data_IF_928315619684
#
_entry.id   IF_928315619684
#
_cell.length_a   1.000
_cell.length_b   1.000
_cell.length_c   1.000
_cell.angle_alpha   90.00
_cell.angle_beta   90.00
_cell.angle_gamma   90.00
#
_symmetry.space_group_name_H-M   'P 1'
#
loop_
_entity.id
_entity.type
_entity.pdbx_description
1 polymer ?
#
# COMPACT_ATOMS: atom_id res chain seq x y z
N UNK A 1 -17.52 45.65 -64.14
CA UNK A 1 -15.80 46.46 -63.99
C UNK A 1 -15.08 45.46 -62.87
N UNK A 2 -14.30 44.38 -63.18
CA UNK A 2 -13.34 43.76 -64.10
C UNK A 2 -13.81 42.22 -64.11
N UNK A 3 -13.94 41.14 -65.31
CA UNK A 3 -13.27 39.68 -65.42
C UNK A 3 -12.49 39.28 -64.80
N UNK A 4 -12.18 38.76 -63.41
CA UNK A 4 -10.99 37.57 -64.01
C UNK A 4 -11.92 35.90 -63.59
N UNK A 5 -11.18 35.24 -64.85
CA UNK A 5 -11.81 33.99 -65.14
C UNK A 5 -10.87 32.94 -65.39
N UNK A 6 -11.49 31.57 -65.04
CA UNK A 6 -10.74 30.65 -65.38
C UNK A 6 -9.66 29.40 -64.56
N UNK A 7 -10.19 28.17 -64.05
CA UNK A 7 -9.23 27.20 -63.64
C UNK A 7 -10.17 25.78 -63.28
N UNK A 8 -10.35 25.43 -64.54
CA UNK A 8 -11.11 23.86 -64.40
C UNK A 8 -9.65 23.19 -64.48
N UNK A 9 -9.64 22.25 -63.35
CA UNK A 9 -8.33 21.47 -63.78
C UNK A 9 -8.79 20.21 -63.10
N UNK A 10 -9.13 19.17 -64.20
CA UNK A 10 -9.25 17.91 -63.67
C UNK A 10 -8.86 16.63 -63.14
N UNK A 11 -9.07 16.08 -62.02
CA UNK A 11 -8.96 15.22 -61.26
C UNK A 11 -8.87 13.69 -61.79
N UNK A 12 -8.42 13.09 -62.83
CA UNK A 12 -8.53 12.00 -63.29
C UNK A 12 -8.85 10.96 -61.87
N UNK A 13 -9.70 9.62 -61.63
CA UNK A 13 -9.77 8.85 -61.51
C UNK A 13 -8.68 7.81 -61.52
N UNK A 14 -7.61 7.29 -60.98
CA UNK A 14 -7.26 5.91 -61.30
C UNK A 14 -7.41 5.12 -60.15
N UNK A 15 -8.38 4.16 -61.05
CA UNK A 15 -8.72 3.40 -59.53
C UNK A 15 -7.05 2.51 -60.17
N UNK A 16 -6.83 1.77 -59.29
CA UNK A 16 -5.81 0.77 -59.50
C UNK A 16 -5.75 -0.80 -58.90
N UNK A 17 -6.20 -1.55 -58.91
CA UNK A 17 -6.58 -2.60 -58.08
C UNK A 17 -5.35 -3.64 -58.67
N UNK A 18 -4.79 -3.89 -57.23
CA UNK A 18 -3.84 -5.08 -57.24
C UNK A 18 -2.77 -5.29 -55.91
N UNK A 19 -3.53 -6.39 -55.00
CA UNK A 19 -2.85 -6.87 -53.95
C UNK A 19 -1.24 -6.96 -54.01
N UNK A 20 -0.49 -6.80 -53.15
CA UNK A 20 0.65 -7.74 -52.99
C UNK A 20 1.31 -6.66 -51.43
N UNK A 21 1.10 -8.44 -50.14
CA UNK A 21 1.80 -8.58 -48.76
C UNK A 21 2.99 -7.23 -49.45
N UNK A 22 3.73 -6.36 -48.30
CA UNK A 22 5.22 -6.33 -47.93
C UNK A 22 4.60 -4.88 -46.72
N UNK A 23 4.40 -5.13 -45.37
CA UNK A 23 4.67 -4.32 -44.48
C UNK A 23 5.39 -5.24 -43.02
N UNK A 24 6.50 -5.51 -42.88
CA UNK A 24 7.31 -5.68 -41.87
C UNK A 24 8.83 -5.11 -41.86
N UNK A 25 9.25 -3.64 -43.13
CA UNK A 25 10.38 -3.09 -43.31
C UNK A 25 10.62 -1.78 -43.05
N UNK A 26 9.64 -1.14 -42.21
CA UNK A 26 9.35 0.48 -42.48
C UNK A 26 9.54 0.94 -41.35
N UNK A 27 9.10 -0.14 -39.99
CA UNK A 27 9.22 0.18 -38.22
C UNK A 27 10.49 0.35 -37.95
N UNK A 28 12.01 -0.14 -38.56
CA UNK A 28 12.78 -0.24 -38.33
C UNK A 28 14.08 0.67 -38.63
N UNK A 29 13.36 1.54 -39.27
CA UNK A 29 14.08 3.01 -40.02
C UNK A 29 13.73 4.24 -39.35
N UNK A 30 12.44 3.89 -38.17
CA UNK A 30 11.55 5.32 -38.08
C UNK A 30 12.60 5.24 -36.27
N UNK A 31 13.16 4.25 -35.92
CA UNK A 31 13.29 3.88 -34.24
C UNK A 31 14.59 4.81 -34.52
N UNK A 32 15.87 4.61 -35.57
CA UNK A 32 17.16 5.18 -34.98
C UNK A 32 17.20 7.15 -35.05
N UNK A 33 15.89 7.16 -35.19
CA UNK A 33 16.15 8.75 -35.66
C UNK A 33 15.36 9.67 -34.45
N UNK A 34 14.47 9.16 -33.74
CA UNK A 34 14.34 9.62 -32.75
C UNK A 34 15.12 9.86 -31.24
N UNK A 35 15.71 8.91 -31.01
CA UNK A 35 17.20 8.90 -29.95
C UNK A 35 17.85 10.16 -30.20
N UNK A 36 18.26 10.69 -31.34
CA UNK A 36 19.44 11.65 -31.40
C UNK A 36 18.88 12.62 -31.36
N UNK A 37 17.65 13.25 -31.43
CA UNK A 37 16.75 14.21 -31.53
C UNK A 37 16.57 14.70 -29.81
N UNK A 38 16.53 13.80 -28.68
CA UNK A 38 16.40 14.13 -27.18
C UNK A 38 17.97 14.62 -26.66
N UNK A 39 18.46 14.30 -26.91
CA UNK A 39 20.40 14.70 -26.78
C UNK A 39 20.64 15.69 -26.70
N UNK A 40 20.00 16.65 -27.60
CA UNK A 40 20.17 18.08 -28.29
C UNK A 40 19.65 19.37 -27.25
N UNK A 41 18.70 19.03 -26.97
CA UNK A 41 17.58 19.65 -25.67
C UNK A 41 17.97 19.96 -24.36
N UNK A 42 18.39 19.07 -23.99
CA UNK A 42 19.42 19.50 -22.54
C UNK A 42 20.18 20.97 -21.86
N UNK A 43 20.58 21.35 -22.87
CA UNK A 43 21.90 22.48 -22.68
C UNK A 43 21.39 23.77 -21.94
N UNK A 44 20.12 24.43 -22.45
CA UNK A 44 19.59 25.06 -22.00
C UNK A 44 18.47 25.62 -21.06
N UNK A 45 18.73 25.49 -19.84
CA UNK A 45 18.87 26.28 -18.66
C UNK A 45 19.38 26.53 -17.49
N UNK A 46 19.86 27.55 -16.95
CA UNK A 46 20.64 27.99 -15.80
C UNK A 46 20.60 29.86 -15.79
N UNK A 47 19.55 30.32 -15.21
CA UNK A 47 19.66 31.70 -14.25
C UNK A 47 18.51 31.85 -13.44
N UNK A 48 18.49 31.54 -12.07
CA UNK A 48 18.70 33.21 -11.12
C UNK A 48 17.31 33.22 -10.45
N UNK A 49 16.94 33.06 -9.40
CA UNK A 49 17.19 34.19 -8.35
C UNK A 49 16.90 33.48 -6.80
N UNK A 50 18.14 34.05 -5.91
CA UNK A 50 17.85 33.85 -4.21
C UNK A 50 16.98 33.17 -3.34
N UNK A 51 17.19 32.10 -2.59
CA UNK A 51 18.11 32.12 -1.26
C UNK A 51 17.77 33.20 -0.40
N UNK A 52 17.31 32.78 0.85
CA UNK A 52 18.23 33.15 2.08
C UNK A 52 17.70 31.55 3.23
N UNK A 53 19.16 31.24 3.67
CA UNK A 53 19.53 30.95 4.57
C UNK A 53 18.66 29.52 5.76
N UNK A 54 19.52 29.01 5.53
CA UNK A 54 20.29 28.12 6.97
C UNK A 54 21.89 27.24 6.43
N UNK A 55 22.56 27.52 7.18
CA UNK A 55 23.65 27.79 7.15
C UNK A 55 23.88 25.90 7.72
N UNK A 56 24.93 24.94 6.83
CA UNK A 56 26.07 23.89 7.48
C UNK A 56 26.80 23.83 6.34
N UNK A 57 27.87 24.18 6.31
CA UNK A 57 29.08 23.49 5.85
C UNK A 57 29.43 22.75 5.31
N UNK A 58 30.28 22.76 3.88
CA UNK A 58 30.50 21.86 2.72
C UNK A 58 31.35 20.68 3.30
N UNK A 59 31.29 19.49 2.88
CA UNK A 59 32.14 18.39 2.81
C UNK A 59 31.71 17.72 1.31
N UNK A 60 32.67 18.15 0.09
CA UNK A 60 32.93 17.73 -1.32
C UNK A 60 32.43 16.40 -1.53
N UNK A 61 31.76 15.96 -2.13
CA UNK A 61 31.71 14.07 -2.65
C UNK A 61 32.76 14.05 -3.64
N UNK A 62 33.77 12.76 -3.48
CA UNK A 62 34.45 11.74 -4.13
C UNK A 62 33.92 10.72 -4.58
N UNK A 63 33.72 10.92 -5.92
CA UNK A 63 33.47 9.95 -6.68
C UNK A 63 33.59 8.23 -6.26
N UNK A 64 32.45 7.49 -6.25
CA UNK A 64 32.81 6.10 -6.33
C UNK A 64 32.14 5.55 -7.53
N UNK A 65 33.53 5.10 -8.14
CA UNK A 65 32.64 3.92 -9.36
C UNK A 65 32.63 2.42 -9.12
N UNK A 66 31.25 2.12 -9.10
CA UNK A 66 30.99 0.76 -8.72
C UNK A 66 32.15 0.10 -9.85
N UNK A 67 32.50 -0.81 -9.36
CA UNK A 67 33.39 -2.19 -10.16
C UNK A 67 32.58 -3.05 -9.67
N UNK A 68 32.04 -3.58 -10.28
CA UNK A 68 31.12 -5.15 -10.50
C UNK A 68 32.56 -6.29 -10.75
N UNK A 69 33.06 -7.59 -9.69
CA UNK A 69 33.77 -7.99 -9.87
C UNK A 69 33.37 -9.18 -10.34
N UNK A 70 34.08 -9.68 -11.94
CA UNK A 70 34.36 -10.58 -12.51
C UNK A 70 34.56 -12.18 -11.85
N UNK A 71 34.09 -13.09 -11.60
CA UNK A 71 34.52 -14.45 -11.04
C UNK A 71 35.46 -15.45 -11.83
N UNK A 72 36.94 -15.00 -11.57
CA UNK A 72 37.94 -16.15 -11.51
C UNK A 72 38.76 -15.51 -11.06
N UNK A 73 39.13 -15.63 -9.60
CA UNK A 73 40.50 -16.12 -9.38
C UNK A 73 40.34 -17.12 -7.69
N UNK A 74 40.42 -18.17 -7.95
CA UNK A 74 40.43 -19.04 -6.74
C UNK A 74 42.16 -18.35 -6.19
N UNK A 75 41.96 -17.71 -4.86
CA UNK A 75 43.05 -18.25 -3.80
C UNK A 75 42.27 -18.06 -2.19
N UNK A 76 42.23 -19.14 -1.83
CA UNK A 76 41.91 -19.69 -0.51
C UNK A 76 43.01 -19.30 -0.03
N UNK A 77 43.03 -18.24 1.27
CA UNK A 77 43.92 -18.06 2.00
C UNK A 77 43.20 -17.56 3.28
N UNK A 78 42.97 -18.73 4.17
CA UNK A 78 42.44 -18.99 5.22
C UNK A 78 43.35 -18.26 6.65
N UNK A 79 42.71 -17.69 7.21
CA UNK A 79 43.53 -16.97 8.46
C UNK A 79 44.66 -17.59 9.24
N UNK A 80 45.87 -17.09 8.94
CA UNK A 80 47.21 -17.85 10.06
C UNK A 80 47.25 -17.00 11.26
N UNK A 81 46.70 -17.77 12.12
CA UNK A 81 46.79 -17.11 13.36
C UNK A 81 49.02 -17.66 13.36
N UNK A 82 49.66 -16.06 13.84
CA UNK A 82 50.94 -17.01 13.62
C UNK A 82 50.76 -16.88 15.25
N UNK A 83 50.90 -18.57 15.35
CA UNK A 83 51.35 -18.86 16.36
C UNK A 83 53.02 -19.09 16.69
N UNK A 84 53.42 -18.65 17.79
CA UNK A 84 54.48 -17.99 18.92
C UNK A 84 55.29 -19.08 18.41
N UNK A 85 56.15 -19.21 16.90
CA UNK A 85 57.25 -19.85 16.98
C UNK A 85 58.74 -19.45 17.69
N UNK A 86 58.99 -20.23 19.27
CA UNK A 86 60.23 -20.22 19.57
C UNK A 86 61.01 -19.85 18.25
N UNK A 87 61.55 -18.62 18.44
CA UNK A 87 62.71 -18.52 17.10
C UNK A 87 64.10 -18.56 18.35
N UNK A 88 64.52 -19.58 18.30
CA UNK A 88 65.76 -19.83 18.83
C UNK A 88 66.65 -19.16 17.66
N UNK A 89 67.39 -17.97 18.36
CA UNK A 89 68.92 -16.97 17.82
C UNK A 89 69.25 -17.14 18.81
N UNK A 90 70.49 -17.78 19.04
CA UNK A 90 71.06 -16.94 20.08
C UNK A 90 71.95 -16.01 19.41
N UNK A 91 71.73 -14.82 19.72
CA UNK A 91 72.26 -13.86 19.73
C UNK A 91 72.94 -13.38 20.78
N UNK A 92 74.32 -13.49 20.72
CA UNK A 92 75.10 -13.54 21.86
C UNK A 92 76.03 -11.83 21.80
N UNK A 93 75.09 -11.13 22.47
CA UNK A 93 75.74 -9.88 23.07
C UNK A 93 76.88 -10.26 23.66
N UNK A 94 77.98 -10.70 23.35
CA UNK A 94 79.03 -10.16 24.36
C UNK A 94 79.63 -8.85 24.84
N UNK A 95 78.99 -8.60 25.91
CA UNK A 95 79.40 -7.33 26.53
C UNK A 95 80.70 -7.25 26.98
N UNK A 96 81.74 -6.98 26.88
CA UNK A 96 83.16 -7.25 27.37
C UNK A 96 83.14 -6.56 29.21
N UNK A 97 83.03 -7.29 30.03
CA UNK A 97 82.99 -6.87 31.43
C UNK A 97 84.63 -6.42 32.32
N UNK A 98 84.83 -5.59 31.49
CA UNK A 98 85.66 -4.59 32.08
C UNK A 98 85.49 -4.50 33.94
N UNK A 99 86.37 -4.97 34.44
CA UNK A 99 86.61 -4.40 36.01
C UNK A 99 86.59 -3.19 36.58
N UNK A 100 85.20 -2.65 37.17
CA UNK A 100 85.31 -1.70 38.03
C UNK A 100 85.26 -2.27 39.18
N UNK A 101 86.00 -2.81 39.95
CA UNK A 101 85.84 -3.23 41.20
C UNK A 101 85.64 -2.25 42.16
N UNK A 102 84.86 -1.30 42.07
CA UNK A 102 83.84 -0.91 43.62
C UNK A 102 82.50 -0.07 42.79
N UNK A 103 81.86 -1.36 42.87
CA UNK A 103 80.00 -0.92 42.67
C UNK A 103 79.81 -1.24 44.30
N UNK A 104 79.89 -0.18 44.83
CA UNK A 104 79.05 0.28 46.09
C UNK A 104 77.87 -0.86 46.00
N UNK A 105 77.74 -2.05 47.09
CA UNK A 105 76.64 -2.23 47.25
C UNK A 105 75.16 -1.75 47.01
N UNK A 106 75.34 -0.66 47.31
CA UNK A 106 74.06 0.46 47.35
C UNK A 106 73.68 0.66 45.93
N UNK A 107 74.45 1.07 44.69
CA UNK A 107 74.69 1.12 43.33
C UNK A 107 74.21 0.20 42.83
N UNK A 108 74.18 -1.43 43.13
CA UNK A 108 73.56 -2.37 42.78
C UNK A 108 71.84 -2.91 43.29
N UNK A 109 71.78 -2.44 44.59
CA UNK A 109 70.59 -2.34 45.30
C UNK A 109 69.88 -1.10 44.51
N UNK A 110 70.10 0.21 44.56
CA UNK A 110 69.63 1.24 43.42
C UNK A 110 68.87 0.83 42.53
N UNK A 111 70.07 0.34 41.49
CA UNK A 111 69.57 -0.17 39.84
C UNK A 111 68.53 -1.61 40.02
N UNK A 112 68.76 -2.42 41.07
CA UNK A 112 67.33 -3.23 41.30
C UNK A 112 65.92 -2.77 41.49
N UNK A 113 66.37 -1.96 42.53
CA UNK A 113 65.04 -0.92 42.67
C UNK A 113 64.40 -0.54 41.31
N UNK A 114 65.27 0.09 40.74
CA UNK A 114 65.01 0.95 39.12
C UNK A 114 64.36 0.05 38.37
N UNK A 115 65.08 -1.58 37.68
CA UNK A 115 64.40 -2.33 37.63
C UNK A 115 63.27 -3.03 37.57
N UNK A 116 63.06 -3.64 39.00
CA UNK A 116 61.73 -3.58 39.51
C UNK A 116 60.35 -2.11 39.37
N UNK A 117 60.55 -1.31 39.55
CA UNK A 117 59.74 -0.29 39.03
C UNK A 117 59.48 -0.19 37.71
N UNK A 118 60.90 -0.24 36.46
CA UNK A 118 60.65 -0.42 35.24
C UNK A 118 59.46 -1.48 34.87
N UNK A 119 59.60 -2.65 35.75
CA UNK A 119 59.03 -4.13 35.40
C UNK A 119 57.39 -3.47 35.88
N UNK A 120 57.28 -3.04 36.57
CA UNK A 120 55.94 -2.79 37.38
C UNK A 120 54.97 -1.65 36.58
N UNK A 121 55.63 -0.76 36.38
CA UNK A 121 55.49 0.53 34.96
C UNK A 121 55.27 -0.36 33.65
N UNK A 122 55.95 -1.74 32.93
CA UNK A 122 55.84 -1.73 31.60
C UNK A 122 54.83 -2.96 32.03
N UNK A 123 54.63 -3.31 33.00
CA UNK A 123 53.10 -4.54 32.96
C UNK A 123 51.98 -3.77 33.05
N UNK A 124 51.80 -2.49 33.41
CA UNK A 124 50.61 -1.64 33.66
C UNK A 124 50.45 -0.51 32.21
N UNK A 125 51.11 -0.21 31.64
CA UNK A 125 51.55 -0.22 30.45
C UNK A 125 50.84 -0.73 29.46
N UNK A 126 51.22 -2.05 29.42
CA UNK A 126 50.62 -3.34 28.96
C UNK A 126 49.15 -3.75 29.04
N UNK A 127 49.08 -3.96 30.36
CA UNK A 127 47.34 -3.61 30.60
C UNK A 127 46.36 -2.39 29.98
N UNK A 128 47.30 -1.00 30.38
CA UNK A 128 46.43 0.01 29.44
C UNK A 128 46.27 0.31 28.26
N UNK A 129 47.33 -0.78 27.21
CA UNK A 129 47.54 -0.66 26.14
C UNK A 129 45.97 -2.17 25.61
N UNK A 130 45.80 -3.01 26.26
CA UNK A 130 45.21 -3.66 26.09
C UNK A 130 43.62 -3.58 26.55
N UNK A 131 43.65 -2.46 27.44
CA UNK A 131 42.29 -1.44 28.05
C UNK A 131 41.84 -0.65 26.55
N UNK A 132 42.85 -0.01 26.12
CA UNK A 132 42.67 0.73 25.46
C UNK A 132 42.56 -0.05 23.75
N UNK A 133 43.19 -0.87 23.09
CA UNK A 133 43.20 -1.73 22.14
C UNK A 133 41.31 -2.32 22.58
N UNK A 134 40.81 -2.75 23.12
CA UNK A 134 39.27 -3.03 23.76
C UNK A 134 38.06 -2.39 23.29
N UNK A 135 38.42 -0.62 24.03
CA UNK A 135 37.54 0.16 23.83
C UNK A 135 37.61 0.86 22.40
N UNK A 136 39.04 0.87 21.91
CA UNK A 136 39.10 1.35 20.64
C UNK A 136 37.99 0.13 19.26
N UNK A 137 38.42 -0.84 19.80
CA UNK A 137 37.28 -2.17 19.18
C UNK A 137 36.06 -1.61 18.97
N UNK A 138 35.57 -1.63 20.21
CA UNK A 138 34.15 -1.20 20.78
C UNK A 138 33.54 -0.08 20.14
N UNK A 139 34.65 0.87 20.18
CA UNK A 139 34.35 2.16 18.84
C UNK A 139 33.93 1.64 17.64
N UNK A 140 34.69 1.31 17.17
CA UNK A 140 34.99 0.84 15.57
C UNK A 140 33.76 -0.17 15.29
N UNK A 141 32.90 -1.25 16.11
CA UNK A 141 31.57 -1.76 16.08
C UNK A 141 30.87 -1.01 16.39
N UNK A 142 30.74 0.09 17.20
CA UNK A 142 29.59 1.29 17.40
C UNK A 142 29.33 1.87 15.70
N UNK A 143 30.44 2.54 15.51
CA UNK A 143 30.74 3.53 14.13
C UNK A 143 30.00 2.58 13.11
N UNK A 144 30.36 1.32 12.68
CA UNK A 144 30.16 0.34 11.38
C UNK A 144 28.49 0.09 11.98
N UNK A 145 27.78 -0.08 13.55
CA UNK A 145 26.88 -0.57 13.32
C UNK A 145 25.70 0.65 13.04
N UNK A 146 26.28 2.05 13.24
CA UNK A 146 25.43 3.31 12.72
C UNK A 146 25.35 3.36 11.64
N UNK A 147 26.35 3.47 11.02
CA UNK A 147 26.69 3.79 9.11
C UNK A 147 25.72 2.79 8.47
N UNK A 148 25.71 1.29 9.03
CA UNK A 148 24.87 0.48 8.18
C UNK A 148 23.30 0.53 8.89
N UNK A 149 23.09 1.11 9.79
CA UNK A 149 21.51 2.05 10.26
C UNK A 149 21.77 2.89 9.69
N UNK A 150 21.92 4.08 8.89
CA UNK A 150 21.54 5.13 8.19
C UNK A 150 21.49 4.54 6.60
N UNK A 151 22.41 4.02 6.05
CA UNK A 151 22.26 2.54 5.10
C UNK A 151 21.27 1.90 4.88
N UNK A 152 21.15 1.67 5.55
CA UNK A 152 19.10 1.12 5.94
C UNK A 152 17.61 2.07 5.76
N UNK A 153 18.31 2.67 6.58
CA UNK A 153 17.01 3.99 6.09
C UNK A 153 17.22 4.67 4.93
N UNK A 154 18.30 4.95 3.84
CA UNK A 154 18.51 5.26 3.32
C UNK A 154 18.15 4.55 1.91
N UNK A 155 18.22 3.19 2.15
CA UNK A 155 17.59 2.15 1.25
C UNK A 155 16.19 2.14 1.26
N UNK A 156 15.39 2.14 2.43
CA UNK A 156 14.43 1.56 2.90
C UNK A 156 13.51 3.03 2.22
N UNK A 157 13.74 4.47 2.60
CA UNK A 157 13.41 5.59 1.86
C UNK A 157 13.25 5.20 0.18
N UNK A 158 14.62 4.98 -0.16
CA UNK A 158 14.77 4.83 -1.60
C UNK A 158 13.41 3.73 -2.57
N UNK A 159 13.30 2.72 -1.61
CA UNK A 159 12.56 1.71 -1.89
C UNK A 159 11.54 2.69 -2.04
N UNK A 160 10.77 2.99 -1.03
CA UNK A 160 9.12 3.48 -1.17
C UNK A 160 9.15 4.64 -2.20
N UNK A 161 9.80 5.67 -2.25
CA UNK A 161 10.28 6.90 -3.37
C UNK A 161 9.74 5.89 -5.18
N UNK A 162 10.44 4.80 -4.91
CA UNK A 162 10.61 3.57 -6.16
C UNK A 162 9.33 2.74 -6.51
N UNK A 163 8.65 2.24 -5.57
CA UNK A 163 7.06 2.30 -5.12
C UNK A 163 6.12 3.52 -5.90
N UNK A 164 6.07 4.72 -4.93
CA UNK A 164 5.33 5.10 -5.60
C UNK A 164 5.57 5.64 -6.48
N UNK A 165 6.93 6.11 -7.74
CA UNK A 165 6.91 6.20 -9.05
C UNK A 165 6.26 4.93 -9.99
N UNK A 166 6.19 3.83 -9.44
CA UNK A 166 6.09 2.96 -10.09
C UNK A 166 4.21 2.70 -10.16
N UNK A 167 4.05 3.08 -8.64
CA UNK A 167 2.07 3.24 -8.73
C UNK A 167 1.77 4.20 -9.84
N UNK A 168 2.16 5.47 -9.26
CA UNK A 168 1.97 6.56 -10.30
C UNK A 168 2.38 6.92 -11.91
N UNK A 169 3.27 5.40 -12.21
CA UNK A 169 2.88 5.56 -13.63
C UNK A 169 2.33 4.78 -14.17
N UNK A 170 2.48 3.27 -13.46
CA UNK A 170 0.48 2.50 -13.72
C UNK A 170 -0.68 3.43 -13.80
N UNK A 171 -0.71 4.55 -12.81
CA UNK A 171 -2.26 4.69 -13.07
C UNK A 171 -2.19 6.10 -14.04
N UNK A 172 -1.26 6.22 -14.26
CA UNK A 172 -1.19 7.38 -15.73
C UNK A 172 -1.23 6.51 -17.19
N UNK A 173 -0.71 4.93 -16.86
CA UNK A 173 -0.52 4.43 -18.49
C UNK A 173 -1.97 4.07 -18.31
N UNK A 174 -2.84 3.66 -17.40
CA UNK A 174 -4.24 3.15 -17.18
C UNK A 174 -5.34 4.37 -17.75
N UNK A 175 -4.82 5.66 -17.07
CA UNK A 175 -5.59 6.93 -17.74
C UNK A 175 -5.80 7.03 -18.90
N UNK A 176 -4.09 6.75 -19.83
CA UNK A 176 -3.70 6.93 -21.03
C UNK A 176 -4.33 5.50 -21.49
N UNK A 177 -4.68 4.77 -21.36
CA UNK A 177 -5.54 3.55 -22.12
C UNK A 177 -6.83 3.89 -22.39
N UNK A 178 -7.56 4.24 -21.23
CA UNK A 178 -9.22 4.76 -20.89
C UNK A 178 -9.33 5.71 -21.73
N UNK A 179 -8.50 6.95 -21.89
CA UNK A 179 -8.71 7.88 -22.81
C UNK A 179 -8.19 7.64 -24.53
N UNK A 180 -8.00 6.42 -24.84
CA UNK A 180 -7.65 6.22 -26.28
C UNK A 180 -9.18 5.54 -26.37
N UNK A 181 -9.21 4.97 -25.14
CA UNK A 181 -10.14 3.66 -25.48
C UNK A 181 -11.84 4.94 -26.15
N UNK A 182 -11.57 5.83 -24.98
CA UNK A 182 -12.98 7.10 -24.94
C UNK A 182 -12.88 7.42 -26.20
N UNK A 183 -11.51 7.67 -26.83
CA UNK A 183 -11.36 8.90 -28.31
C UNK A 183 -12.08 7.75 -29.16
N UNK A 184 -11.53 6.88 -29.33
CA UNK A 184 -11.81 5.33 -30.36
C UNK A 184 -13.13 5.12 -30.36
N UNK A 185 -14.10 5.35 -29.39
CA UNK A 185 -15.76 4.93 -29.24
C UNK A 185 -16.30 6.13 -29.35
N UNK A 186 -16.08 7.78 -29.05
CA UNK A 186 -16.74 8.62 -29.70
C UNK A 186 -16.20 8.83 -31.09
N UNK A 187 -15.24 8.53 -31.86
CA UNK A 187 -14.83 8.60 -33.19
C UNK A 187 -15.53 7.38 -33.98
N UNK A 188 -15.47 6.52 -33.30
CA UNK A 188 -16.67 5.41 -34.17
C UNK A 188 -18.34 5.60 -34.31
N UNK A 189 -18.83 6.09 -32.89
CA UNK A 189 -20.08 6.69 -32.59
C UNK A 189 -20.63 7.80 -33.71
N UNK A 190 -19.33 8.83 -34.23
CA UNK A 190 -19.33 9.80 -35.03
C UNK A 190 -19.42 9.25 -36.05
N UNK A 191 -18.56 8.37 -36.79
CA UNK A 191 -18.57 7.10 -38.07
C UNK A 191 -19.88 7.12 -38.05
N UNK A 192 -20.68 6.20 -36.90
CA UNK A 192 -21.97 5.25 -37.12
C UNK A 192 -23.35 6.69 -37.22
N UNK A 193 -23.22 8.01 -36.69
CA UNK A 193 -23.84 8.69 -36.73
C UNK A 193 -24.17 9.79 -38.44
N UNK A 194 -22.63 9.51 -38.83
CA UNK A 194 -22.31 10.03 -39.98
C UNK A 194 -23.10 9.09 -40.95
N UNK A 195 -22.85 7.86 -40.75
CA UNK A 195 -23.21 7.31 -42.12
C UNK A 195 -24.69 6.96 -41.99
N UNK A 196 -25.63 6.96 -40.78
CA UNK A 196 -27.07 6.93 -40.79
C UNK A 196 -27.46 8.04 -41.42
N UNK A 197 -26.83 9.77 -41.02
CA UNK A 197 -27.43 10.60 -41.95
C UNK A 197 -26.86 10.45 -43.95
N UNK A 198 -25.63 9.82 -43.99
CA UNK A 198 -25.28 9.38 -45.20
C UNK A 198 -26.60 8.32 -45.91
N UNK A 199 -27.12 7.54 -45.07
CA UNK A 199 -28.45 6.57 -45.65
C UNK A 199 -29.46 7.39 -45.77
N UNK A 200 -29.94 8.25 -44.75
CA UNK A 200 -31.11 8.99 -44.75
C UNK A 200 -30.66 10.26 -45.69
N UNK A 201 -30.51 10.98 -46.51
CA UNK A 201 -29.85 11.85 -47.12
C UNK A 201 -29.97 10.76 -48.89
N UNK A 202 -29.42 9.94 -48.75
CA UNK A 202 -30.09 9.11 -50.01
C UNK A 202 -31.20 8.73 -50.06
N UNK A 203 -31.92 8.08 -48.79
CA UNK A 203 -33.40 7.62 -49.21
C UNK A 203 -34.24 9.35 -49.22
N UNK A 204 -33.97 10.18 -49.05
CA UNK A 204 -34.38 11.54 -49.10
C UNK A 204 -34.17 12.01 -50.92
N UNK A 205 -32.73 11.70 -51.51
CA UNK A 205 -32.55 11.85 -53.18
C UNK A 205 -33.41 11.96 -53.98
N UNK A 206 -34.35 10.21 -52.94
CA UNK A 206 -35.26 9.27 -53.75
C UNK A 206 -36.40 10.09 -54.05
N UNK A 207 -36.63 11.22 -53.34
CA UNK A 207 -38.43 11.81 -53.09
C UNK A 207 -37.97 13.17 -54.36
N UNK A 208 -38.89 12.92 -55.34
CA UNK A 208 -39.75 14.50 -56.09
C UNK A 208 -40.34 15.59 -55.18
N UNK A 209 -40.21 16.70 -54.62
CA UNK A 209 -40.87 16.83 -54.03
C UNK A 209 -41.98 17.27 -54.66
N UNK A 210 -42.11 17.75 -56.11
CA UNK A 210 -43.09 18.12 -56.98
C UNK A 210 -44.31 16.68 -57.08
N UNK A 211 -43.88 15.86 -56.73
CA UNK A 211 -44.51 14.75 -57.27
C UNK A 211 -44.97 13.89 -55.64
N UNK A 212 -44.53 14.69 -54.55
CA UNK A 212 -45.28 14.70 -53.34
C UNK A 212 -46.70 15.64 -52.77
N UNK A 213 -46.34 16.64 -53.19
CA UNK A 213 -47.45 17.87 -52.54
C UNK A 213 -49.11 17.70 -53.29
N UNK A 214 -48.89 16.98 -54.53
CA UNK A 214 -49.89 16.97 -55.25
C UNK A 214 -50.91 15.94 -54.54
N UNK A 215 -52.42 16.34 -54.78
CA UNK A 215 -53.34 15.57 -54.03
C UNK A 215 -53.74 14.30 -54.91
N UNK A 216 -54.51 13.30 -54.07
CA UNK A 216 -54.36 12.02 -54.93
C UNK A 216 -55.35 12.64 -55.93
N UNK A 217 -56.66 13.03 -55.43
CA UNK A 217 -57.42 13.64 -56.50
C UNK A 217 -56.88 14.77 -57.89
N UNK A 218 -55.81 14.82 -57.60
CA UNK A 218 -54.85 16.51 -58.40
C UNK A 218 -54.37 15.12 -59.89
N UNK A 219 -53.93 14.10 -58.86
CA UNK A 219 -53.24 12.94 -59.45
C UNK A 219 -54.12 12.02 -59.99
N UNK A 220 -55.51 11.99 -60.18
CA UNK A 220 -56.13 11.47 -60.66
C UNK A 220 -56.84 12.22 -61.93
N UNK A 221 -57.17 13.15 -61.31
CA UNK A 221 -57.54 14.45 -62.63
C UNK A 221 -56.35 14.67 -64.00
N UNK A 222 -55.50 14.60 -63.23
CA UNK A 222 -53.75 14.56 -64.26
C UNK A 222 -53.94 13.16 -65.28
N UNK A 223 -54.16 12.24 -64.76
CA UNK A 223 -54.86 10.53 -65.12
C UNK A 223 -55.71 10.58 -66.49
N UNK A 224 -57.24 11.50 -65.63
CA UNK A 224 -58.56 11.16 -66.28
C UNK A 224 -58.19 12.23 -67.67
N UNK A 225 -57.36 13.27 -67.59
CA UNK A 225 -57.04 14.35 -68.70
C UNK A 225 -56.38 14.23 -69.72
N UNK A 226 -55.06 13.16 -68.90
CA UNK A 226 -53.59 12.97 -69.92
C UNK A 226 -54.34 12.22 -71.27
N UNK A 227 -53.78 13.00 -72.48
CA UNK A 227 -53.48 12.85 -74.07
C UNK A 227 -52.91 11.65 -74.32
N UNK A 228 -51.79 11.00 -73.35
CA UNK A 228 -50.67 10.05 -73.87
C UNK A 228 -50.99 9.32 -72.43
N UNK A 229 -50.23 7.90 -73.14
CA UNK A 229 -50.37 6.97 -72.01
C UNK A 229 -49.17 6.83 -71.22
N UNK A 230 -48.21 8.04 -71.53
CA UNK A 230 -47.06 8.22 -71.12
C UNK A 230 -47.28 8.63 -69.57
N UNK A 231 -48.08 9.96 -69.67
CA UNK A 231 -48.13 10.49 -68.54
C UNK A 231 -49.23 9.87 -67.79
N UNK A 232 -50.31 9.03 -68.32
CA UNK A 232 -51.24 7.78 -67.54
C UNK A 232 -49.91 7.16 -66.45
N UNK A 233 -48.83 6.47 -67.68
CA UNK A 233 -47.74 5.85 -66.51
C UNK A 233 -47.10 6.64 -65.75
N UNK A 234 -47.42 7.56 -65.96
CA UNK A 234 -45.91 8.72 -64.74
C UNK A 234 -47.07 8.66 -63.51
N UNK A 235 -47.84 9.45 -63.53
CA UNK A 235 -49.25 9.41 -62.39
C UNK A 235 -49.39 7.93 -61.72
N UNK A 236 -49.84 6.91 -62.28
CA UNK A 236 -50.02 6.06 -61.54
C UNK A 236 -48.80 5.34 -61.08
N UNK A 237 -47.49 5.50 -61.20
CA UNK A 237 -46.27 5.35 -60.85
C UNK A 237 -46.15 6.21 -59.21
N UNK A 238 -46.71 7.29 -59.66
CA UNK A 238 -46.45 8.38 -58.18
C UNK A 238 -47.80 7.54 -56.98
N UNK A 239 -48.83 7.17 -57.52
CA UNK A 239 -49.99 6.99 -56.85
C UNK A 239 -49.20 5.38 -56.41
N UNK A 240 -49.00 4.59 -57.09
CA UNK A 240 -48.46 3.13 -56.59
C UNK A 240 -47.15 3.60 -55.23
N UNK A 241 -46.48 4.32 -55.93
CA UNK A 241 -45.34 4.31 -54.50
C UNK A 241 -45.84 5.35 -53.51
N UNK A 242 -46.64 6.03 -53.83
CA UNK A 242 -47.69 6.90 -52.35
C UNK A 242 -48.33 5.26 -51.50
N UNK A 243 -49.31 4.99 -52.33
CA UNK A 243 -49.48 3.41 -51.65
C UNK A 243 -48.55 2.40 -51.02
N UNK A 244 -47.51 2.56 -51.57
CA UNK A 244 -46.46 1.52 -51.10
C UNK A 244 -45.65 2.33 -49.63
N UNK A 245 -45.03 3.51 -49.94
CA UNK A 245 -44.42 3.92 -48.92
C UNK A 245 -45.27 4.69 -47.73
N UNK A 246 -46.93 4.50 -47.52
CA UNK A 246 -47.59 4.81 -46.98
C UNK A 246 -47.87 3.36 -45.84
N UNK A 247 -48.04 2.09 -47.17
CA UNK A 247 -47.83 0.68 -46.25
C UNK A 247 -46.83 0.49 -45.03
N UNK A 248 -45.73 0.78 -46.17
CA UNK A 248 -44.01 0.75 -45.57
C UNK A 248 -44.23 1.87 -44.27
N UNK A 249 -44.29 3.17 -43.84
CA UNK A 249 -44.81 3.96 -42.87
C UNK A 249 -45.29 3.59 -41.85
N UNK A 250 -46.88 2.85 -42.15
CA UNK A 250 -47.04 2.42 -41.12
C UNK A 250 -46.68 0.78 -40.61
N UNK A 251 -46.07 -0.15 -41.62
CA UNK A 251 -45.55 -1.15 -40.57
C UNK A 251 -44.20 -0.76 -39.17
N UNK A 252 -43.56 0.11 -40.08
CA UNK A 252 -42.45 1.14 -39.42
C UNK A 252 -43.06 1.20 -38.13
N UNK A 253 -44.09 2.39 -37.87
CA UNK A 253 -44.82 2.98 -36.77
C UNK A 253 -44.96 1.96 -35.79
N UNK A 254 -45.73 0.69 -36.21
CA UNK A 254 -46.20 -0.14 -35.39
C UNK A 254 -45.02 -1.41 -34.96
N UNK A 255 -43.93 -1.19 -35.49
CA UNK A 255 -42.96 -2.16 -35.17
C UNK A 255 -41.94 -1.07 -34.08
N UNK A 256 -41.71 0.15 -34.18
CA UNK A 256 -41.25 1.02 -32.95
C UNK A 256 -42.06 1.43 -32.16
N UNK A 257 -43.51 1.23 -31.97
CA UNK A 257 -44.36 0.99 -31.34
C UNK A 257 -44.59 -0.26 -30.54
N UNK A 258 -43.96 -1.00 -30.69
CA UNK A 258 -44.33 -2.63 -30.29
C UNK A 258 -42.57 -3.07 -29.88
N UNK A 259 -41.61 -2.16 -30.48
CA UNK A 259 -40.48 -2.38 -29.32
C UNK A 259 -40.33 -1.40 -28.48
N UNK A 260 -41.39 0.18 -28.98
CA UNK A 260 -41.30 0.88 -27.09
C UNK A 260 -41.87 0.09 -25.91
N UNK A 261 -42.80 -0.57 -26.25
CA UNK A 261 -43.50 -1.33 -25.56
C UNK A 261 -42.67 -2.30 -24.91
N UNK A 262 -42.18 -3.23 -25.52
CA UNK A 262 -41.10 -4.13 -25.07
C UNK A 262 -40.06 -3.44 -24.17
N UNK A 263 -39.39 -2.18 -24.48
CA UNK A 263 -38.62 -1.92 -23.53
C UNK A 263 -39.05 -1.02 -22.36
N UNK A 264 -39.90 -0.72 -22.23
CA UNK A 264 -41.15 0.36 -20.98
C UNK A 264 -41.45 -1.26 -20.32
N UNK A 265 -41.72 -2.64 -20.67
CA UNK A 265 -41.72 -3.98 -19.86
C UNK A 265 -40.36 -4.21 -19.57
N UNK A 266 -39.19 -4.21 -20.38
CA UNK A 266 -37.74 -4.61 -19.73
C UNK A 266 -38.01 -3.57 -18.48
N UNK A 267 -37.70 -2.20 -18.65
CA UNK A 267 -37.14 -1.54 -17.66
C UNK A 267 -38.26 -2.08 -16.23
N UNK A 268 -39.27 -1.79 -16.16
CA UNK A 268 -40.42 -2.01 -15.36
C UNK A 268 -40.28 -3.57 -14.52
N UNK A 269 -39.59 -4.82 -15.58
CA UNK A 269 -38.88 -6.11 -14.72
C UNK A 269 -37.76 -5.67 -13.90
N UNK A 270 -36.62 -5.16 -14.56
CA UNK A 270 -35.34 -4.51 -14.21
C UNK A 270 -35.72 -4.15 -12.81
N UNK A 271 -36.64 -2.66 -12.88
CA UNK A 271 -36.95 -2.12 -11.60
C UNK A 271 -37.56 -3.34 -10.23
N UNK A 272 -38.67 -4.59 -10.69
CA UNK A 272 -39.34 -5.07 -10.33
C UNK A 272 -38.16 -6.17 -9.51
N UNK A 273 -36.98 -6.58 -10.42
CA UNK A 273 -35.86 -7.25 -9.73
C UNK A 273 -35.03 -6.74 -9.22
N UNK A 274 -34.89 -5.28 -9.01
CA UNK A 274 -34.23 -4.57 -7.65
C UNK A 274 -35.19 -4.56 -6.96
N UNK A 275 -36.05 -3.89 -6.62
CA UNK A 275 -36.72 -3.91 -5.50
C UNK A 275 -37.09 -5.36 -4.53
N UNK A 276 -37.08 -6.70 -5.33
CA UNK A 276 -37.21 -7.66 -4.72
C UNK A 276 -35.56 -7.88 -3.67
N UNK A 277 -34.33 -7.51 -5.28
CA UNK A 277 -33.00 -7.66 -4.04
C UNK A 277 -33.29 -6.68 -2.80
N UNK A 278 -33.90 -5.51 -3.10
CA UNK A 278 -33.84 -4.84 -1.86
C UNK A 278 -34.69 -5.35 -0.95
N UNK A 279 -35.98 -5.59 -0.76
CA UNK A 279 -36.56 -6.71 -0.21
C UNK A 279 -35.85 -7.54 0.14
N UNK A 280 -35.03 -8.27 -0.07
CA UNK A 280 -34.36 -9.75 0.36
C UNK A 280 -33.32 -9.01 1.47
N UNK A 281 -32.67 -8.20 1.10
CA UNK A 281 -31.45 -7.25 2.19
C UNK A 281 -31.94 -6.77 3.24
N UNK A 282 -33.12 -6.05 3.09
CA UNK A 282 -33.61 -5.90 4.22
C UNK A 282 -34.32 -6.74 5.47
N UNK A 283 -35.34 -7.83 4.72
CA UNK A 283 -35.55 -9.00 5.29
C UNK A 283 -34.22 -9.26 6.21
N UNK A 284 -33.12 -10.18 5.78
CA UNK A 284 -31.55 -10.14 5.89
C UNK A 284 -31.21 -9.57 7.56
N UNK A 285 -31.14 -7.95 7.25
CA UNK A 285 -30.40 -6.82 7.63
C UNK A 285 -31.56 -7.19 9.32
N UNK A 286 -32.91 -6.93 8.96
CA UNK A 286 -33.76 -7.15 9.67
C UNK A 286 -33.62 -8.78 11.21
N UNK A 287 -33.66 -9.68 10.38
CA UNK A 287 -33.11 -10.78 11.25
C UNK A 287 -31.94 -10.89 11.65
N UNK A 288 -31.13 -10.25 10.95
CA UNK A 288 -29.29 -10.07 11.99
C UNK A 288 -29.35 -9.11 13.21
N UNK A 289 -30.84 -8.05 12.94
CA UNK A 289 -30.79 -7.11 14.17
C UNK A 289 -31.64 -7.76 15.54
N UNK A 290 -32.54 -8.75 15.15
CA UNK A 290 -33.20 -8.84 15.80
C UNK A 290 -32.48 -10.14 16.38
N UNK A 291 -31.74 -10.83 15.72
CA UNK A 291 -30.71 -12.12 16.11
C UNK A 291 -29.92 -11.51 17.39
N UNK A 292 -29.17 -10.07 17.18
CA UNK A 292 -28.52 -9.06 17.86
C UNK A 292 -29.43 -8.96 19.11
N UNK A 293 -30.13 -8.31 19.09
CA UNK A 293 -30.51 -8.39 19.97
C UNK A 293 -31.52 -9.10 21.49
N UNK A 294 -31.24 -10.05 20.57
CA UNK A 294 -31.85 -11.71 21.31
C UNK A 294 -30.72 -11.85 22.07
N UNK A 295 -29.82 -12.02 21.46
CA UNK A 295 -28.01 -12.47 21.93
C UNK A 295 -27.46 -11.15 23.19
N UNK A 296 -27.70 -9.60 22.80
CA UNK A 296 -27.49 -8.96 23.90
C UNK A 296 -28.00 -9.34 25.07
N UNK A 297 -29.69 -9.59 24.81
CA UNK A 297 -30.43 -9.32 26.39
C UNK A 297 -30.51 -10.67 26.87
N UNK A 298 -29.83 -12.19 26.39
CA UNK A 298 -29.37 -13.19 27.18
C UNK A 298 -28.49 -12.91 27.36
N UNK A 299 -26.84 -12.34 27.49
CA UNK A 299 -26.44 -11.92 27.89
C UNK A 299 -26.14 -11.19 29.02
N UNK A 300 -27.13 -9.90 28.84
CA UNK A 300 -27.21 -8.92 30.14
C UNK A 300 -27.84 -9.89 31.45
N UNK A 301 -28.84 -10.93 30.90
CA UNK A 301 -29.41 -11.37 31.89
C UNK A 301 -28.63 -11.98 32.37
N UNK A 302 -27.66 -12.98 31.83
CA UNK A 302 -26.64 -14.05 32.30
C UNK A 302 -25.60 -13.54 33.55
N UNK A 303 -25.44 -11.87 33.14
CA UNK A 303 -24.60 -11.04 33.85
C UNK A 303 -25.29 -10.61 34.90
N UNK A 304 -26.50 -10.59 34.82
CA UNK A 304 -27.53 -10.05 36.36
C UNK A 304 -27.57 -11.18 37.03
N UNK A 305 -28.08 -12.02 36.63
CA UNK A 305 -27.71 -13.36 37.46
C UNK A 305 -26.19 -14.16 37.90
N UNK A 306 -25.45 -13.77 37.67
CA UNK A 306 -23.63 -13.67 37.97
C UNK A 306 -23.29 -12.79 38.99
N UNK A 307 -24.35 -11.39 38.91
CA UNK A 307 -23.68 -10.37 39.69
C UNK A 307 -24.83 -10.76 41.13
N UNK A 308 -25.85 -10.93 40.64
CA UNK A 308 -26.68 -11.62 41.99
C UNK A 308 -26.00 -12.68 42.90
N UNK A 309 -25.17 -13.56 42.36
CA UNK A 309 -24.67 -14.50 42.73
C UNK A 309 -23.74 -13.96 44.00
N UNK A 310 -22.58 -13.53 43.05
CA UNK A 310 -21.69 -12.91 43.30
C UNK A 310 -21.76 -11.98 44.73
N UNK A 311 -22.99 -11.34 44.83
CA UNK A 311 -23.44 -10.65 46.04
C UNK A 311 -23.76 -11.33 47.00
N UNK A 312 -24.71 -12.45 46.77
CA UNK A 312 -25.16 -13.45 47.62
C UNK A 312 -23.76 -14.13 48.42
N UNK A 313 -23.11 -14.51 47.28
CA UNK A 313 -21.13 -15.07 48.25
C UNK A 313 -21.03 -14.39 48.92
N UNK A 314 -20.62 -12.91 48.58
CA UNK A 314 -20.37 -11.84 49.26
C UNK A 314 -20.67 -11.57 51.00
N UNK A 315 -21.83 -11.01 50.69
CA UNK A 315 -23.07 -11.67 52.19
C UNK A 315 -22.79 -12.86 52.47
N UNK A 316 -22.52 -14.24 51.76
CA UNK A 316 -22.40 -15.58 52.89
C UNK A 316 -20.85 -15.57 53.22
N UNK A 317 -20.25 -15.33 52.63
CA UNK A 317 -18.31 -14.54 53.53
C UNK A 317 -18.82 -13.40 54.85
N UNK A 318 -19.25 -12.46 54.58
CA UNK A 318 -19.18 -11.91 55.31
C UNK A 318 -20.44 -12.27 56.81
N UNK A 319 -21.22 -13.03 56.47
CA UNK A 319 -21.67 -13.17 57.76
C UNK A 319 -21.06 -14.39 58.44
N UNK A 320 -20.14 -15.59 57.73
CA UNK A 320 -19.21 -16.36 58.26
C UNK A 320 -17.80 -15.80 58.84
N UNK A 321 -17.10 -14.77 58.56
CA UNK A 321 -16.25 -13.89 58.97
C UNK A 321 -16.63 -13.58 60.48
N UNK A 322 -18.23 -13.23 60.60
CA UNK A 322 -18.73 -12.29 61.97
C UNK A 322 -19.31 -13.64 62.81
N UNK A 323 -19.05 -14.65 62.12
CA UNK A 323 -19.18 -16.23 63.44
C UNK A 323 -17.94 -16.67 63.68
N UNK A 324 -16.96 -16.35 62.58
CA UNK A 324 -15.72 -16.69 62.85
C UNK A 324 -14.76 -15.82 64.09
N UNK A 325 -15.36 -14.53 63.83
CA UNK A 325 -15.05 -13.37 65.26
C UNK A 325 -16.02 -13.68 66.29
N UNK A 326 -16.90 -13.83 66.74
CA UNK A 326 -17.48 -14.21 68.11
C UNK A 326 -16.73 -15.48 68.44
N UNK A 327 -17.07 -16.12 67.45
CA UNK A 327 -15.80 -18.18 67.84
C UNK A 327 -14.68 -17.68 69.00
N UNK A 328 -13.76 -16.58 68.12
CA UNK A 328 -12.67 -16.10 68.48
C UNK A 328 -12.88 -15.65 69.94
N UNK A 329 -13.78 -14.66 69.79
CA UNK A 329 -13.77 -13.81 71.15
C UNK A 329 -14.87 -15.09 72.54
N UNK A 330 -15.46 -15.79 72.23
CA UNK A 330 -15.89 -16.80 73.05
C UNK A 330 -14.24 -17.92 73.72
N UNK A 331 -13.47 -18.32 72.94
CA UNK A 331 -12.32 -18.67 72.58
C UNK A 331 -11.58 -17.89 73.63
N UNK A 332 -11.24 -16.78 73.97
CA UNK A 332 -10.64 -15.90 74.19
C UNK A 332 -10.72 -16.04 75.68
N UNK A 333 -12.09 -15.49 75.64
CA UNK A 333 -13.19 -15.61 77.37
C UNK A 333 -12.57 -16.59 78.04
N UNK A 334 -12.66 -17.71 76.85
CA UNK A 334 -12.36 -19.50 77.99
C UNK A 334 -10.86 -19.19 78.40
N UNK A 335 -10.09 -18.87 77.41
CA UNK A 335 -8.79 -18.87 77.56
C UNK A 335 -8.31 -17.77 79.09
N UNK A 336 -9.47 -16.60 79.12
CA UNK A 336 -9.11 -16.16 80.60
C UNK A 336 -9.83 -16.85 81.64
N UNK A 337 -11.10 -17.29 81.60
CA UNK A 337 -11.41 -18.26 82.64
C UNK A 337 -10.57 -19.47 83.21
N UNK A 338 -10.08 -20.32 82.35
CA UNK A 338 -8.98 -21.10 82.36
C UNK A 338 -7.93 -20.51 83.43
N UNK A 339 -7.51 -19.34 82.90
CA UNK A 339 -6.17 -18.72 84.24
C UNK A 339 -6.79 -17.87 85.31
N UNK A 340 -8.09 -17.96 85.34
CA UNK A 340 -8.49 -17.72 86.40
C UNK A 340 -8.79 -18.65 87.20
N UNK A 341 -9.28 -19.82 86.50
CA UNK A 341 -9.80 -21.29 87.85
C UNK A 341 -7.93 -21.70 87.87
N UNK A 342 -7.07 -21.77 87.39
CA UNK A 342 -5.97 -22.11 87.50
C UNK A 342 -5.22 -21.60 88.71
N UNK A 343 -5.49 -20.17 88.74
CA UNK A 343 -4.90 -19.10 89.55
C UNK A 343 -6.11 -19.62 91.21
N UNK A 344 -7.03 -19.84 90.78
CA UNK A 344 -7.99 -20.07 91.97
C UNK A 344 -8.11 -21.40 93.06
N UNK A 345 -7.18 -22.18 91.83
CA UNK A 345 -6.39 -23.49 92.47
C UNK A 345 -5.60 -23.76 93.04
N UNK A 346 -4.47 -22.66 92.42
CA UNK A 346 -3.16 -22.14 93.21
C UNK A 346 -3.58 -21.81 94.75
N UNK A 347 -4.19 -20.37 94.69
CA UNK A 347 -4.77 -19.82 96.03
C UNK A 347 -5.48 -20.73 96.76
N UNK A 348 -6.02 -21.64 96.79
CA UNK A 348 -6.94 -22.83 97.24
C UNK A 348 -6.17 -23.59 98.05
N UNK A 349 -4.72 -24.41 96.96
CA UNK A 349 -3.75 -25.18 97.47
C UNK A 349 -2.88 -24.09 98.70
N UNK A 350 -2.90 -22.71 98.10
CA UNK A 350 -1.95 -22.20 99.31
C UNK A 350 -2.62 -21.50 100.51
N UNK A 351 -3.90 -20.99 100.71
CA UNK A 351 -5.00 -21.17 101.77
C UNK A 351 -4.94 -22.51 102.48
N UNK A 352 -4.88 -23.50 101.74
CA UNK A 352 -5.40 -25.38 102.68
C UNK A 352 -3.82 -25.82 103.43
N UNK A 353 -2.70 -25.12 102.68
CA UNK A 353 -1.34 -24.90 103.47
C UNK A 353 -0.63 -23.63 104.18
N UNK A 354 -1.87 -22.73 103.95
CA UNK A 354 -1.10 -21.70 105.44
C UNK A 354 -1.86 -22.19 106.97
N UNK A 355 -0.73 -22.59 107.27
CA UNK A 355 -1.02 -23.05 108.80
C UNK A 355 -1.75 -21.14 109.34
N UNK A 356 -2.93 -21.77 109.87
CA UNK A 356 -3.40 -20.06 110.74
C UNK A 356 -2.92 -19.85 112.31
N UNK A 357 -1.50 -19.30 112.46
CA UNK A 357 -1.20 -18.92 113.30
C UNK A 357 -2.27 -18.12 114.17
N UNK A 358 -3.17 -18.97 115.17
CA UNK A 358 -4.00 -17.45 115.74
C UNK A 358 -2.67 -17.13 116.55
N UNK A 359 -3.04 -15.97 116.43
CA UNK A 359 -2.73 -15.66 117.75
C UNK A 359 -3.37 -14.55 118.47
N UNK A 360 -3.33 -15.09 119.76
CA UNK A 360 -3.98 -14.41 121.51
C UNK A 360 -3.03 -13.78 121.53
#
# INVERSE_FOLDING_TARGET
MEDWSKGTAHINIEQDTTGRNKSTQLDEQLAMNSERSLIQKASDLVSEVTNENTDLLEQRPRSFQVVIPDPDAETSKKCNIVDYRKNDLHYEYMIPYQVASDVNKETVAFLLKELDILKTNNKELQEKLIRENKEQRKLKLKLELQEKSVEAKIAEKAADLVEEVYFAQKERDEALMCRLQLAIKERDEAIARAKHMEMSLKMLENINPEENDMTLQELLNRINNADTGIAIQKNGAIIVDRIYKTKECKKRITAEEMNAVIEERDAALCQCKRLEQELHHLKEQNQTSANNMRHLTAENNQERALKANLLSMHQAKETAVEQYKKLEEEIQTLRVYYRLERLVDVLRKKVGTGTMRTVI
#
